data_IF_363267690609
#
_entry.id   IF_363267690609
#
_cell.length_a   1.000
_cell.length_b   1.000
_cell.length_c   1.000
_cell.angle_alpha   90.00
_cell.angle_beta   90.00
_cell.angle_gamma   90.00
#
_symmetry.space_group_name_H-M   'P 1'
#
loop_
_entity.id
_entity.type
_entity.pdbx_description
1 polymer ?
#
# COMPACT_ATOMS: atom_id res chain seq x y z
N UNK A 1 23.03 -15.31 -27.71
CA UNK A 1 23.02 -14.70 -26.73
C UNK A 1 23.92 -15.10 -25.23
N UNK A 2 24.92 -14.10 -24.91
CA UNK A 2 25.59 -14.51 -23.60
C UNK A 2 24.84 -13.99 -22.29
N UNK A 3 24.16 -15.11 -21.79
CA UNK A 3 23.61 -14.54 -20.36
C UNK A 3 24.37 -13.50 -19.32
N UNK A 4 25.47 -13.38 -19.31
CA UNK A 4 26.49 -12.53 -18.81
C UNK A 4 26.42 -11.17 -19.33
N UNK A 5 25.96 -11.21 -20.36
CA UNK A 5 25.55 -9.80 -20.96
C UNK A 5 24.12 -8.82 -21.19
N UNK A 6 22.91 -9.92 -20.19
CA UNK A 6 21.76 -9.37 -20.14
C UNK A 6 21.45 -8.76 -18.43
N UNK A 7 21.56 -7.34 -18.67
CA UNK A 7 20.97 -6.67 -17.75
C UNK A 7 19.33 -6.41 -17.22
N UNK A 8 19.32 -6.88 -16.28
CA UNK A 8 17.71 -7.24 -16.00
C UNK A 8 17.37 -5.48 -14.80
N UNK A 9 18.28 -4.98 -14.68
CA UNK A 9 18.33 -3.61 -13.89
C UNK A 9 16.99 -2.75 -14.22
N UNK A 10 16.22 -1.48 -13.53
CA UNK A 10 15.66 -1.15 -13.53
C UNK A 10 15.55 0.82 -13.04
N UNK A 11 16.68 0.27 -12.40
CA UNK A 11 17.30 1.65 -11.47
C UNK A 11 16.91 1.28 -10.52
N UNK A 12 16.06 2.36 -9.33
CA UNK A 12 15.69 1.65 -8.23
C UNK A 12 14.01 1.72 -7.91
N UNK A 13 13.57 0.88 -7.39
CA UNK A 13 14.44 -0.40 -6.72
C UNK A 13 15.28 -1.21 -7.85
N UNK A 14 16.34 -1.96 -7.64
CA UNK A 14 17.52 -2.61 -8.62
C UNK A 14 16.52 -3.61 -9.59
N UNK A 15 15.43 -4.40 -9.25
CA UNK A 15 14.89 -5.00 -10.69
C UNK A 15 13.55 -5.10 -10.11
N UNK A 16 12.95 -5.46 -11.47
CA UNK A 16 11.33 -4.81 -12.12
C UNK A 16 10.59 -6.33 -10.85
N UNK A 17 10.77 -6.99 -9.92
CA UNK A 17 9.91 -7.45 -9.03
C UNK A 17 9.28 -6.87 -8.32
N UNK A 18 7.84 -6.48 -7.72
CA UNK A 18 7.18 -6.10 -6.63
C UNK A 18 5.78 -6.87 -6.39
N UNK A 19 6.58 -6.98 -4.84
CA UNK A 19 5.90 -7.76 -3.58
C UNK A 19 4.66 -6.94 -3.72
N UNK A 20 3.29 -7.30 -4.27
CA UNK A 20 2.26 -6.57 -4.71
C UNK A 20 1.29 -6.60 -3.54
N UNK A 21 0.26 -5.53 -3.34
CA UNK A 21 0.08 -5.02 -2.16
C UNK A 21 -1.06 -6.06 -1.19
N UNK A 22 -1.10 -6.34 -0.42
CA UNK A 22 -1.48 -7.44 0.73
C UNK A 22 -1.55 -6.84 2.00
N UNK A 23 -3.01 -6.47 2.87
CA UNK A 23 -2.81 -5.72 4.10
C UNK A 23 -2.58 -6.87 4.71
N UNK A 24 -2.50 -5.69 6.57
CA UNK A 24 -2.17 -6.18 7.49
C UNK A 24 -3.73 -6.27 8.07
N UNK A 25 -4.02 -7.70 8.62
CA UNK A 25 -5.02 -8.07 9.15
C UNK A 25 -5.67 -9.21 8.45
N UNK A 26 -5.22 -8.93 6.60
CA UNK A 26 -5.52 -10.14 5.70
C UNK A 26 -4.81 -10.98 5.81
N UNK A 27 -3.37 -10.56 5.94
CA UNK A 27 -2.02 -11.43 6.38
C UNK A 27 -2.21 -11.20 8.14
N UNK A 28 -0.95 -12.18 8.47
CA UNK A 28 -0.66 -12.14 9.96
C UNK A 28 0.56 -11.08 10.22
N UNK A 29 0.97 -10.79 11.20
CA UNK A 29 1.26 -10.05 11.57
C UNK A 29 3.34 -10.67 10.95
N UNK A 30 3.63 -11.51 11.60
CA UNK A 30 5.04 -11.69 10.74
C UNK A 30 5.11 -11.92 9.20
N UNK A 31 4.24 -12.49 8.28
CA UNK A 31 4.15 -12.28 7.07
C UNK A 31 3.97 -11.04 6.52
N UNK A 32 3.34 -10.03 6.89
CA UNK A 32 3.56 -8.99 7.47
C UNK A 32 5.00 -8.01 6.92
N UNK A 33 5.23 -8.49 8.09
CA UNK A 33 6.79 -7.97 8.07
C UNK A 33 7.96 -8.39 7.52
N UNK A 34 7.67 -9.81 7.37
CA UNK A 34 8.81 -10.95 6.60
C UNK A 34 9.04 -10.38 5.27
N UNK A 35 7.74 -9.80 4.48
CA UNK A 35 8.37 -9.16 3.33
C UNK A 35 8.52 -7.74 3.15
N UNK A 36 8.40 -7.27 4.05
CA UNK A 36 9.51 -5.72 4.03
C UNK A 36 10.73 -5.84 4.06
N UNK A 37 11.21 -6.50 4.87
CA UNK A 37 12.61 -7.33 5.10
C UNK A 37 13.07 -8.18 3.99
N UNK A 38 12.40 -8.69 3.64
CA UNK A 38 12.43 -9.01 2.18
C UNK A 38 12.81 -8.68 1.31
N UNK A 39 12.12 -7.25 0.52
CA UNK A 39 12.15 -6.85 -0.55
C UNK A 39 13.48 -5.50 -0.40
N UNK A 40 13.70 -5.06 0.76
CA UNK A 40 14.85 -4.71 1.75
C UNK A 40 16.21 -5.37 0.88
N UNK A 41 16.22 -7.09 1.30
CA UNK A 41 17.51 -7.41 1.35
C UNK A 41 18.06 -7.81 0.20
N UNK A 42 16.53 -7.88 -1.25
CA UNK A 42 16.68 -8.02 -2.39
C UNK A 42 16.74 -6.75 -3.37
N UNK A 43 16.34 -5.58 -2.63
CA UNK A 43 16.51 -4.49 -3.00
C UNK A 43 15.27 -4.30 -4.39
N UNK A 44 14.22 -4.74 -3.75
CA UNK A 44 12.52 -4.71 -4.81
C UNK A 44 11.85 -3.81 -3.76
N UNK A 45 10.97 -3.42 -4.37
CA UNK A 45 9.56 -2.56 -3.99
C UNK A 45 8.40 -3.63 -3.34
N UNK A 46 8.21 -3.25 -2.46
CA UNK A 46 6.62 -3.92 -1.73
C UNK A 46 5.67 -2.95 -1.25
N UNK A 47 4.74 -3.58 -1.31
CA UNK A 47 3.51 -2.56 -1.11
C UNK A 47 2.65 -3.03 0.26
N UNK A 48 2.14 -2.19 1.39
CA UNK A 48 1.62 -2.75 2.77
C UNK A 48 0.17 -3.06 2.00
N UNK A 49 -1.03 -2.61 1.15
CA UNK A 49 -2.19 -2.87 0.83
C UNK A 49 -3.14 -2.12 1.81
N UNK A 50 -4.61 -2.01 1.37
CA UNK A 50 -5.37 -1.08 2.27
C UNK A 50 -5.61 -1.30 3.64
N UNK A 51 -4.71 -1.62 4.27
CA UNK A 51 -5.38 -2.08 5.69
C UNK A 51 -4.10 -1.10 6.83
N UNK A 52 -2.93 0.19 6.10
CA UNK A 52 -2.93 0.81 6.98
C UNK A 52 -1.20 0.18 7.64
N UNK A 53 -0.52 1.00 7.90
CA UNK A 53 0.75 0.31 7.99
C UNK A 53 1.10 0.19 10.03
N UNK A 54 2.21 -0.71 10.49
CA UNK A 54 2.10 -1.17 11.79
C UNK A 54 3.06 0.30 11.87
N UNK A 55 3.15 1.00 12.91
CA UNK A 55 3.89 2.43 13.46
C UNK A 55 4.99 2.24 13.43
N UNK A 56 5.71 1.51 14.01
CA UNK A 56 7.17 0.72 14.66
C UNK A 56 7.78 0.13 13.05
N UNK A 57 6.86 0.13 11.75
CA UNK A 57 7.33 -0.04 10.62
C UNK A 57 7.91 1.15 9.95
N UNK A 58 7.61 2.17 10.29
CA UNK A 58 7.24 3.52 9.52
C UNK A 58 8.69 4.05 9.37
N UNK A 59 9.11 4.50 8.22
CA UNK A 59 10.48 5.22 7.86
C UNK A 59 11.64 3.66 7.66
N UNK A 60 11.46 2.81 8.24
CA UNK A 60 12.60 1.69 8.54
C UNK A 60 12.41 0.97 7.28
N UNK A 61 11.38 1.02 6.22
CA UNK A 61 11.52 0.83 4.61
C UNK A 61 11.35 1.53 3.51
N UNK A 62 11.10 3.07 3.82
CA UNK A 62 10.74 3.97 3.30
C UNK A 62 11.02 3.47 1.40
N UNK A 63 12.30 3.31 1.20
CA UNK A 63 13.21 3.05 -0.37
C UNK A 63 12.44 1.79 -0.81
N UNK A 64 11.63 0.66 0.05
CA UNK A 64 11.63 -0.31 -0.71
C UNK A 64 9.67 -0.86 -0.25
N UNK A 65 9.16 -0.01 0.22
CA UNK A 65 7.59 0.15 1.22
C UNK A 65 6.65 1.27 -0.08
N UNK A 66 5.97 0.59 -0.55
CA UNK A 66 4.73 1.53 -0.94
C UNK A 66 3.27 1.26 -0.38
N UNK A 67 2.75 2.78 0.14
CA UNK A 67 1.95 2.82 0.73
C UNK A 67 0.30 3.10 0.23
N UNK A 68 -0.26 1.53 0.07
CA UNK A 68 -1.66 1.95 -0.42
C UNK A 68 -2.53 3.04 -0.36
N UNK A 69 -3.04 3.98 -1.24
CA UNK A 69 -4.51 5.16 -0.45
C UNK A 69 -5.49 4.17 -1.32
N UNK A 70 -6.37 3.51 -0.70
CA UNK A 70 -7.98 2.83 -0.98
C UNK A 70 -9.27 3.18 -0.69
N UNK A 71 -10.50 3.15 -1.16
CA UNK A 71 -11.42 3.71 -0.76
C UNK A 71 -12.01 3.60 0.68
N UNK A 72 -11.39 2.94 1.60
CA UNK A 72 -11.70 3.13 2.92
C UNK A 72 -11.22 4.24 3.68
N UNK A 73 -9.98 4.26 3.10
CA UNK A 73 -8.22 5.38 3.67
C UNK A 73 -8.29 5.27 5.35
N UNK A 74 -8.45 3.36 5.39
CA UNK A 74 -7.52 2.72 6.69
C UNK A 74 -6.02 3.29 6.92
N UNK A 75 -5.80 3.87 7.78
CA UNK A 75 -4.48 4.27 8.13
C UNK A 75 -3.76 5.58 7.92
N UNK A 76 -4.68 5.91 6.36
CA UNK A 76 -3.84 6.93 5.81
C UNK A 76 -3.85 8.10 6.91
N UNK A 77 -2.60 8.48 7.09
CA UNK A 77 -1.96 10.06 7.36
C UNK A 77 -1.17 10.54 6.65
N UNK A 78 -0.99 11.76 6.99
CA UNK A 78 0.40 12.58 6.89
C UNK A 78 2.13 11.93 6.82
N UNK A 79 1.73 11.32 8.23
CA UNK A 79 3.11 10.47 8.66
C UNK A 79 3.28 9.02 8.05
N UNK A 80 2.00 8.37 7.96
CA UNK A 80 2.16 7.17 6.96
C UNK A 80 2.41 7.05 5.67
N UNK A 81 2.18 8.52 4.93
CA UNK A 81 2.67 8.92 3.55
C UNK A 81 3.65 9.61 3.42
N UNK A 82 4.85 10.08 4.25
CA UNK A 82 5.77 10.54 4.27
C UNK A 82 6.82 9.55 4.95
N UNK A 83 6.32 8.13 5.20
CA UNK A 83 7.11 7.06 5.65
C UNK A 83 7.84 6.22 4.68
N UNK A 84 7.16 6.67 3.06
CA UNK A 84 7.40 5.26 2.11
C UNK A 84 7.85 6.40 0.65
N UNK A 85 7.98 5.94 0.13
CA UNK A 85 8.58 6.59 -1.37
C UNK A 85 7.62 6.15 -2.23
N UNK A 86 6.60 5.30 -2.45
CA UNK A 86 5.58 5.05 -3.05
C UNK A 86 4.47 5.36 -2.62
N UNK A 87 3.20 6.22 -3.38
CA UNK A 87 1.96 5.48 -2.83
C UNK A 87 1.09 5.22 -3.60
N UNK A 88 0.19 3.88 -3.85
CA UNK A 88 0.07 3.26 -4.92
C UNK A 88 -2.21 4.06 -4.82
N UNK A 89 -2.70 4.50 -5.31
CA UNK A 89 -4.00 4.90 -5.45
C UNK A 89 -4.63 3.52 -6.07
N UNK A 90 -5.39 2.68 -5.35
CA UNK A 90 -6.52 1.49 -5.50
C UNK A 90 -7.83 1.59 -6.04
N UNK A 91 -7.58 2.10 -7.52
CA UNK A 91 -9.15 2.05 -8.22
C UNK A 91 -9.58 0.94 -7.82
N UNK A 92 -9.21 -0.64 -8.56
CA UNK A 92 -9.94 -1.73 -8.25
C UNK A 92 -8.64 -3.33 -7.64
N UNK A 93 -9.10 -4.39 -8.14
CA UNK A 93 -8.66 -5.66 -7.67
C UNK A 93 -9.04 -6.54 -8.80
N UNK A 94 -8.65 -7.24 -9.46
CA UNK A 94 -9.15 -8.05 -10.18
C UNK A 94 -9.81 -9.46 -9.64
N UNK A 95 -9.05 -9.79 -8.34
CA UNK A 95 -9.92 -10.81 -7.71
C UNK A 95 -11.61 -10.31 -7.15
N UNK A 96 -12.00 -8.83 -7.25
CA UNK A 96 -13.63 -8.51 -7.34
C UNK A 96 -13.30 -7.33 -7.84
N UNK A 97 -13.77 -7.30 -8.61
CA UNK A 97 -13.96 -6.24 -9.44
C UNK A 97 -15.47 -5.45 -8.56
N UNK A 98 -15.20 -4.22 -8.55
CA UNK A 98 -16.64 -3.43 -7.97
C UNK A 98 -17.07 -3.22 -6.93
N UNK A 99 -16.50 -4.09 -5.99
CA UNK A 99 -16.21 -4.07 -4.32
C UNK A 99 -15.37 -3.87 -3.92
N UNK A 100 -15.62 -3.05 -2.63
CA UNK A 100 -14.54 -2.91 -1.50
C UNK A 100 -14.11 -4.09 -0.83
N UNK A 101 -13.12 -3.84 0.39
CA UNK A 101 -12.11 -4.64 0.73
C UNK A 101 -13.38 -4.82 2.35
N UNK A 102 -13.23 -6.24 2.44
CA UNK A 102 -13.83 -7.01 3.79
C UNK A 102 -13.01 -7.54 4.43
N UNK A 103 -12.76 -7.10 6.22
CA UNK A 103 -12.10 -7.70 6.91
C UNK A 103 -13.18 -8.20 7.67
N UNK A 104 -13.34 -9.55 7.97
CA UNK A 104 -14.20 -9.79 9.23
C UNK A 104 -13.78 -9.51 10.63
N UNK A 105 -14.82 -8.58 11.37
CA UNK A 105 -14.10 -8.07 12.80
C UNK A 105 -13.16 -9.30 13.79
N UNK A 106 -14.17 -10.40 13.68
CA UNK A 106 -12.82 -10.87 14.00
C UNK A 106 -11.19 -11.39 14.46
N UNK A 107 -11.09 -10.76 12.73
CA UNK A 107 -9.55 -10.14 12.52
C UNK A 107 -9.08 -9.28 12.50
N UNK A 108 -9.57 -8.53 13.50
CA UNK A 108 -9.75 -6.72 13.50
C UNK A 108 -9.11 -6.89 15.09
N UNK A 109 -7.89 -7.08 15.94
CA UNK A 109 -7.29 -7.54 16.78
C UNK A 109 -6.73 -6.03 16.85
N UNK A 110 -6.64 -5.42 18.40
CA UNK A 110 -6.17 -4.64 18.83
C UNK A 110 -5.03 -3.90 18.29
N UNK A 111 -3.87 -4.49 17.50
CA UNK A 111 -2.73 -4.24 16.80
C UNK A 111 -3.62 -3.81 14.97
N UNK A 112 -4.48 -4.49 14.30
CA UNK A 112 -4.78 -4.50 13.23
C UNK A 112 -6.15 -3.20 13.15
N UNK A 113 -6.81 -3.13 14.93
CA UNK A 113 -7.20 -1.65 14.71
C UNK A 113 -6.56 -0.26 14.67
N UNK A 114 -5.47 -0.71 15.56
CA UNK A 114 -4.39 0.75 15.99
C UNK A 114 -4.23 0.96 13.96
N UNK A 115 -3.75 0.35 13.35
CA UNK A 115 -2.69 0.34 12.14
C UNK A 115 -4.41 0.75 11.25
N UNK A 116 -5.11 0.26 11.55
CA UNK A 116 -6.26 1.20 10.57
C UNK A 116 -6.89 2.65 11.15
N UNK A 117 -6.88 3.01 12.47
CA UNK A 117 -7.53 4.05 13.07
C UNK A 117 -8.78 3.67 13.31
N UNK A 118 -9.54 2.31 13.92
CA UNK A 118 -10.76 1.71 13.48
C UNK A 118 -10.74 1.03 14.96
N UNK A 119 -11.93 0.27 15.54
CA UNK A 119 -12.44 -0.03 16.44
C UNK A 119 -11.90 -1.91 16.83
N UNK A 120 -11.32 -2.56 17.51
CA UNK A 120 -11.14 -3.71 17.83
C UNK A 120 -12.51 -4.60 17.44
N UNK A 121 -12.42 -5.85 16.94
CA UNK A 121 -13.51 -6.91 16.92
C UNK A 121 -14.93 -6.22 15.66
N UNK A 122 -14.65 -5.21 15.09
CA UNK A 122 -16.26 -4.35 14.16
C UNK A 122 -15.10 -5.04 13.08
N UNK A 123 -16.74 -5.62 11.98
CA UNK A 123 -16.17 -5.93 10.63
C UNK A 123 -15.50 -4.32 10.27
N UNK A 124 -14.85 -4.53 9.31
CA UNK A 124 -14.03 -3.29 8.24
C UNK A 124 -14.61 -3.27 6.76
N UNK A 125 -15.43 -2.74 6.59
CA UNK A 125 -15.86 -3.19 5.15
C UNK A 125 -16.09 -1.59 4.53
N UNK A 126 -14.82 -1.92 3.02
CA UNK A 126 -14.79 -0.64 2.16
C UNK A 126 -15.53 0.08 1.34
N UNK A 127 -15.57 1.07 1.13
CA UNK A 127 -16.86 1.27 -0.04
C UNK A 127 -16.14 1.00 -1.23
N UNK A 128 -16.50 0.52 -2.66
CA UNK A 128 -16.54 -0.03 -3.98
C UNK A 128 -15.80 1.05 -4.17
N UNK A 129 -16.40 2.37 -4.17
CA UNK A 129 -15.34 3.41 -5.04
C UNK A 129 -14.82 4.25 -4.23
N UNK A 130 -13.95 4.99 -4.28
CA UNK A 130 -13.18 6.56 -3.50
C UNK A 130 -14.06 7.49 -3.84
N UNK A 131 -13.97 7.77 -2.43
CA UNK A 131 -15.62 9.00 -2.34
C UNK A 131 -14.83 10.44 -3.44
N UNK A 132 -13.57 10.15 -3.23
CA UNK A 132 -13.35 11.29 -3.69
C UNK A 132 -12.76 11.53 -4.95
N UNK A 133 -13.15 10.21 -5.95
CA UNK A 133 -12.12 9.96 -7.33
C UNK A 133 -13.84 9.14 -7.95
N UNK A 134 -14.44 10.65 -8.83
CA UNK A 134 -15.10 10.31 -9.62
C UNK A 134 -15.26 10.85 -11.40
N UNK A 135 -14.19 11.39 -11.56
CA UNK A 135 -13.42 11.66 -13.07
C UNK A 135 -12.45 11.82 -12.88
N UNK A 136 -11.52 11.74 -14.14
CA UNK A 136 -10.08 12.09 -14.15
C UNK A 136 -8.85 12.94 -13.63
N UNK A 137 -9.97 14.24 -13.37
CA UNK A 137 -9.89 15.28 -12.91
C UNK A 137 -9.60 15.44 -11.22
N UNK A 138 -10.29 14.17 -10.68
CA UNK A 138 -10.00 14.12 -9.38
C UNK A 138 -9.36 13.27 -9.21
N UNK A 139 -8.57 12.03 -10.13
CA UNK A 139 -7.39 11.31 -9.85
C UNK A 139 -5.79 12.42 -9.80
N UNK A 140 -6.25 13.41 -11.01
CA UNK A 140 -5.22 14.60 -11.01
C UNK A 140 -4.96 14.91 -9.68
N UNK A 141 -6.05 15.94 -8.67
CA UNK A 141 -6.44 16.35 -7.73
C UNK A 141 -5.49 15.45 -6.48
N UNK A 142 -6.15 14.25 -6.54
CA UNK A 142 -5.46 13.38 -5.12
C UNK A 142 -4.48 12.81 -5.66
N UNK A 143 -3.81 13.00 -7.06
CA UNK A 143 -1.99 12.56 -7.25
C UNK A 143 -1.75 14.32 -6.49
N UNK A 144 -1.96 15.17 -6.89
CA UNK A 144 -1.46 16.78 -6.37
C UNK A 144 -1.05 16.46 -4.52
N UNK A 145 -2.85 16.12 -4.43
CA UNK A 145 -2.44 16.10 -2.78
C UNK A 145 -1.38 14.92 -1.79
N UNK A 146 -1.40 14.00 -2.88
CA UNK A 146 -0.63 13.07 -1.82
C UNK A 146 0.69 13.62 -2.11
N UNK A 147 1.42 14.58 -3.58
CA UNK A 147 2.95 14.90 -3.84
C UNK A 147 2.77 16.45 -2.80
N UNK A 148 2.00 16.99 -2.10
CA UNK A 148 1.89 17.85 -1.32
C UNK A 148 2.19 17.46 0.06
N UNK A 149 1.56 16.33 0.36
CA UNK A 149 1.93 15.71 1.66
C UNK A 149 3.03 15.43 1.48
N UNK A 150 3.96 14.66 0.40
CA UNK A 150 5.09 13.95 0.45
C UNK A 150 5.37 14.24 -1.07
N UNK A 151 6.60 15.53 -1.39
CA UNK A 151 6.67 15.77 -2.67
C UNK A 151 8.03 14.75 -3.30
N UNK A 152 8.47 13.84 -2.78
CA UNK A 152 9.48 12.34 -3.18
C UNK A 152 8.30 11.25 -3.38
N UNK A 153 6.96 11.39 -3.36
CA UNK A 153 6.71 10.28 -3.05
C UNK A 153 6.36 10.06 -5.24
N UNK A 154 6.63 9.08 -5.50
CA UNK A 154 6.39 8.08 -6.77
C UNK A 154 4.26 7.30 -6.34
N UNK A 155 3.89 8.22 -7.59
CA UNK A 155 2.43 7.51 -7.45
C UNK A 155 1.96 6.68 -8.28
N UNK A 156 1.49 5.81 -7.98
CA UNK A 156 1.27 4.54 -9.15
C UNK A 156 -0.54 4.12 -8.61
N UNK A 157 -1.15 3.98 -9.95
CA UNK A 157 -2.50 3.97 -9.56
C UNK A 157 -2.47 2.29 -10.48
N UNK A 158 -3.36 1.95 -9.44
CA UNK A 158 -3.76 0.46 -9.59
C UNK A 158 -5.52 -0.22 -10.10
N UNK A 159 -5.32 -0.28 -11.29
CA UNK A 159 -6.64 -0.76 -12.10
C UNK A 159 -7.02 -2.36 -12.30
N UNK A 160 -7.88 -2.48 -12.52
CA UNK A 160 -7.85 -3.76 -12.51
C UNK A 160 -7.45 -4.90 -13.14
#
# INVERSE_FOLDING_TARGET
MDPDSVDASVGHPVYPIVIASMSFGSQSEPAFRAYAEAAKAINILCINGEGGEIQDMYGNYRKWRGQQVASGRFGVSAEMLNSSYVAEIKIGQGAKPGEGGHLPGKKVSEKVAAARNATPGTDLISPSNNHDLYSIEDLAELIDELKTVNPDLRVSVKVP
#
